data_IF_867379618508
#
_entry.id   IF_867379618508
#
_cell.length_a   1.000
_cell.length_b   1.000
_cell.length_c   1.000
_cell.angle_alpha   90.00
_cell.angle_beta   90.00
_cell.angle_gamma   90.00
#
_symmetry.space_group_name_H-M   'P 1'
#
loop_
_entity.id
_entity.type
_entity.pdbx_description
1 polymer ?
#
# COMPACT_ATOMS: atom_id res chain seq x y z
N UNK A 1 11.85 0.68 -32.81
CA UNK A 1 12.06 0.80 -31.10
C UNK A 1 10.63 1.33 -30.23
N UNK A 2 10.20 0.80 -29.48
CA UNK A 2 9.16 1.47 -28.42
C UNK A 2 9.32 3.30 -28.32
N UNK A 3 7.95 3.61 -28.73
CA UNK A 3 7.98 4.86 -28.90
C UNK A 3 7.74 5.40 -27.52
N UNK A 4 8.55 5.87 -26.51
CA UNK A 4 8.26 5.66 -25.38
C UNK A 4 7.72 7.41 -24.61
N UNK A 5 7.55 8.08 -25.83
CA UNK A 5 6.71 9.06 -25.70
C UNK A 5 5.23 9.51 -25.60
N UNK A 6 4.47 8.16 -26.65
CA UNK A 6 3.41 8.13 -26.69
C UNK A 6 3.20 7.31 -25.60
N UNK A 7 3.60 6.37 -25.04
CA UNK A 7 3.37 5.38 -23.70
C UNK A 7 3.31 6.71 -22.66
N UNK A 8 4.17 7.27 -22.53
CA UNK A 8 4.00 8.43 -21.17
C UNK A 8 2.75 9.10 -21.77
N UNK A 9 2.15 9.89 -22.67
CA UNK A 9 1.08 10.10 -23.19
C UNK A 9 -0.09 9.30 -22.65
N UNK A 10 -0.42 8.30 -23.29
CA UNK A 10 -0.55 7.59 -22.76
C UNK A 10 -1.62 7.32 -21.27
N UNK A 11 -0.28 7.11 -20.40
CA UNK A 11 -0.31 6.84 -18.88
C UNK A 11 -0.73 8.39 -18.01
N UNK A 12 -0.10 9.19 -19.04
CA UNK A 12 -0.40 10.86 -18.44
C UNK A 12 -1.78 10.80 -18.39
N UNK A 13 -2.49 10.50 -19.77
CA UNK A 13 -3.70 10.77 -20.49
C UNK A 13 -4.97 9.87 -19.50
N UNK A 14 -4.55 9.12 -19.49
CA UNK A 14 -5.34 7.70 -18.52
C UNK A 14 -5.31 8.32 -16.96
N UNK A 15 -4.32 8.88 -16.37
CA UNK A 15 -4.18 9.39 -14.68
C UNK A 15 -4.84 10.42 -14.74
N UNK A 16 -4.90 11.72 -15.85
CA UNK A 16 -5.67 12.42 -15.86
C UNK A 16 -7.35 12.78 -15.86
N UNK A 17 -7.65 11.42 -16.47
CA UNK A 17 -8.95 10.77 -16.56
C UNK A 17 -9.75 10.27 -15.54
N UNK A 18 -9.02 9.58 -15.00
CA UNK A 18 -9.74 8.22 -14.57
C UNK A 18 -9.18 8.65 -13.00
N UNK A 19 -8.32 9.59 -12.84
CA UNK A 19 -7.79 10.11 -10.82
C UNK A 19 -7.80 11.49 -10.58
N UNK A 20 -7.76 12.17 -11.82
CA UNK A 20 -7.65 13.71 -11.16
C UNK A 20 -9.63 14.14 -11.62
N UNK A 21 -10.05 14.20 -13.01
CA UNK A 21 -11.43 14.47 -13.31
C UNK A 21 -12.32 13.85 -12.52
N UNK A 22 -12.27 12.39 -12.08
CA UNK A 22 -12.89 11.67 -11.14
C UNK A 22 -12.92 11.66 -9.45
N UNK A 23 -12.04 12.71 -9.54
CA UNK A 23 -11.62 13.01 -7.52
C UNK A 23 -11.13 12.32 -6.72
N UNK A 24 -10.43 11.26 -7.61
CA UNK A 24 -9.32 9.87 -7.03
C UNK A 24 -8.25 10.34 -6.24
N UNK A 25 -7.76 11.39 -6.53
CA UNK A 25 -6.36 12.00 -6.08
C UNK A 25 -5.85 11.24 -4.81
N UNK A 26 -6.92 11.30 -3.76
CA UNK A 26 -6.32 10.78 -2.71
C UNK A 26 -6.27 9.50 -2.40
N UNK A 27 -7.05 8.81 -3.44
CA UNK A 27 -7.00 7.18 -3.33
C UNK A 27 -5.56 6.53 -4.38
N UNK A 28 -6.05 7.43 -5.19
CA UNK A 28 -4.30 7.14 -5.85
C UNK A 28 -3.04 7.16 -4.89
N UNK A 29 -3.18 8.62 -4.07
CA UNK A 29 -1.95 8.84 -3.46
C UNK A 29 -1.87 7.92 -2.00
N UNK A 30 -2.86 7.36 -1.37
CA UNK A 30 -3.10 5.98 -0.42
C UNK A 30 -2.55 5.09 -1.05
N UNK A 31 -2.97 4.58 -2.45
CA UNK A 31 -2.42 3.18 -2.97
C UNK A 31 -1.28 3.45 -2.91
N UNK A 32 -0.35 4.51 -3.89
CA UNK A 32 0.99 4.82 -4.38
C UNK A 32 2.00 4.69 -3.03
N UNK A 33 1.25 5.42 -1.85
CA UNK A 33 2.05 5.80 -0.52
C UNK A 33 2.78 4.06 -0.10
N UNK A 34 1.09 3.54 -0.18
CA UNK A 34 0.83 2.17 0.53
C UNK A 34 2.05 1.30 0.03
N UNK A 35 2.32 1.20 -1.37
CA UNK A 35 2.91 -0.04 -2.00
C UNK A 35 4.27 0.69 -1.95
N UNK A 36 4.75 1.85 -1.98
CA UNK A 36 6.13 2.34 -1.90
C UNK A 36 6.74 2.16 -0.51
N UNK A 37 5.57 2.29 0.69
CA UNK A 37 6.22 2.24 2.20
C UNK A 37 6.20 0.43 2.09
N UNK A 38 5.71 -0.49 1.83
CA UNK A 38 5.67 -1.70 2.03
C UNK A 38 7.06 -2.30 1.46
N UNK A 39 7.05 -1.90 0.09
CA UNK A 39 8.33 -2.47 -0.53
C UNK A 39 9.40 -1.73 0.15
N UNK A 40 9.64 -0.72 0.88
CA UNK A 40 10.49 -0.63 1.50
C UNK A 40 10.66 -1.10 2.62
N UNK A 41 9.73 -0.78 3.28
CA UNK A 41 9.99 -1.24 5.14
C UNK A 41 10.71 -3.23 4.85
N UNK A 42 9.78 -4.06 3.72
CA UNK A 42 10.06 -5.31 3.47
C UNK A 42 11.21 -5.34 2.62
N UNK A 43 12.10 -4.72 2.06
CA UNK A 43 13.28 -4.57 1.38
C UNK A 43 14.19 -4.34 2.57
N UNK A 44 13.51 -3.11 4.01
CA UNK A 44 14.64 -3.31 4.57
C UNK A 44 14.67 -4.82 5.63
N UNK A 45 13.37 -5.45 6.00
CA UNK A 45 13.06 -6.52 7.07
C UNK A 45 13.67 -7.61 7.04
N UNK A 46 14.04 -8.03 5.31
CA UNK A 46 14.31 -8.73 4.59
C UNK A 46 16.11 -8.78 4.56
N UNK A 47 16.55 -7.41 3.97
CA UNK A 47 17.83 -6.87 4.24
C UNK A 47 18.69 -7.19 5.46
N UNK A 48 17.89 -6.95 7.08
CA UNK A 48 18.52 -7.24 8.11
C UNK A 48 18.28 -8.91 8.36
N UNK A 49 17.47 -9.51 8.02
CA UNK A 49 17.41 -11.24 8.42
C UNK A 49 18.13 -11.62 7.66
N UNK A 50 18.59 -11.10 6.06
CA UNK A 50 19.72 -11.96 5.77
C UNK A 50 21.20 -10.98 5.77
N UNK A 51 21.33 -11.03 6.87
CA UNK A 51 22.62 -10.43 7.58
C UNK A 51 23.36 -8.94 7.41
N UNK A 52 22.54 -8.50 6.32
CA UNK A 52 23.28 -7.07 5.56
C UNK A 52 22.74 -5.92 6.16
N UNK A 53 23.55 -4.92 6.65
CA UNK A 53 23.22 -3.48 7.27
C UNK A 53 22.49 -3.72 8.51
N UNK A 54 23.31 -4.66 9.54
CA UNK A 54 22.79 -4.39 10.79
C UNK A 54 23.08 -3.80 11.77
N UNK A 55 24.30 -3.08 10.75
CA UNK A 55 25.00 -2.12 11.74
C UNK A 55 24.50 -0.81 11.76
N UNK A 56 23.58 -0.65 10.64
CA UNK A 56 22.79 0.58 10.14
C UNK A 56 21.37 0.76 10.91
N UNK A 57 20.76 -0.69 10.26
CA UNK A 57 19.27 -0.57 10.92
C UNK A 57 18.91 -1.38 11.91
N UNK A 58 18.79 -0.64 12.87
CA UNK A 58 18.15 -1.09 14.25
C UNK A 58 16.91 -1.18 14.75
N UNK A 59 16.12 -2.32 15.59
CA UNK A 59 14.56 -2.29 15.99
C UNK A 59 14.92 -1.11 16.78
N UNK A 60 13.52 -0.83 16.65
CA UNK A 60 13.09 0.90 17.78
C UNK A 60 12.63 -0.32 19.13
N UNK A 61 13.75 0.25 20.15
CA UNK A 61 13.43 -0.47 21.58
C UNK A 61 13.10 0.74 22.32
N UNK A 62 12.57 0.32 23.69
CA UNK A 62 12.01 1.43 24.63
C UNK A 62 13.27 0.85 25.46
N UNK A 63 13.52 2.40 26.27
CA UNK A 63 14.66 2.30 27.50
C UNK A 63 14.80 1.13 28.66
N UNK A 64 13.25 0.23 28.70
CA UNK A 64 13.05 -1.06 29.08
C UNK A 64 13.22 -2.30 28.22
N UNK A 65 13.75 -2.37 27.59
CA UNK A 65 13.44 -3.20 26.40
C UNK A 65 12.19 -3.88 25.91
N UNK A 66 11.62 -2.88 25.70
CA UNK A 66 10.35 -3.45 24.70
C UNK A 66 10.14 -3.05 23.50
N UNK A 67 11.03 -3.88 21.94
CA UNK A 67 10.70 -4.20 20.75
C UNK A 67 8.99 -3.58 20.45
N UNK A 68 9.85 -2.46 20.30
CA UNK A 68 8.41 -1.73 19.12
C UNK A 68 7.76 -2.11 18.24
N UNK A 69 7.12 -2.82 17.48
CA UNK A 69 6.56 -3.39 16.46
C UNK A 69 6.19 -2.18 15.50
N UNK A 70 6.93 -1.94 13.75
CA UNK A 70 6.45 -0.63 13.04
C UNK A 70 4.91 -0.79 12.63
N UNK A 71 3.69 -1.98 13.34
CA UNK A 71 2.68 -1.65 13.27
C UNK A 71 1.70 -0.99 13.92
N UNK A 72 2.75 -0.58 15.27
CA UNK A 72 2.37 0.27 16.52
C UNK A 72 2.18 1.69 15.97
N UNK A 73 2.73 1.95 15.71
CA UNK A 73 3.14 3.97 14.99
C UNK A 73 2.02 3.84 13.31
N UNK A 74 2.02 2.64 12.48
CA UNK A 74 0.94 2.61 11.64
C UNK A 74 -0.05 2.69 12.31
N UNK A 75 -0.99 1.89 13.42
CA UNK A 75 -2.03 2.35 13.51
C UNK A 75 -2.12 3.56 14.20
N UNK A 76 -1.37 3.98 15.13
CA UNK A 76 -1.30 5.45 15.43
C UNK A 76 -1.47 6.60 14.30
N UNK A 77 -0.90 6.25 13.35
CA UNK A 77 -0.92 6.94 11.94
C UNK A 77 -2.32 7.36 11.10
N UNK A 78 -2.80 5.87 11.14
CA UNK A 78 -4.39 5.17 10.45
C UNK A 78 -5.51 5.95 11.31
N UNK A 79 -5.12 6.14 12.43
CA UNK A 79 -6.24 6.49 13.46
C UNK A 79 -6.08 7.97 13.11
N UNK A 80 -5.03 8.69 13.08
CA UNK A 80 -4.91 10.23 13.35
C UNK A 80 -5.53 10.69 11.88
N UNK A 81 -4.46 9.92 10.91
CA UNK A 81 -5.21 10.38 9.63
C UNK A 81 -7.01 10.21 8.91
N UNK A 82 -6.87 8.88 9.38
CA UNK A 82 -8.26 8.54 9.06
C UNK A 82 -9.58 9.36 10.15
N UNK A 83 -9.44 9.75 11.19
CA UNK A 83 -9.73 11.05 12.15
C UNK A 83 -9.91 11.87 11.35
N UNK A 84 -9.03 12.49 11.29
CA UNK A 84 -8.56 14.29 10.28
C UNK A 84 -9.38 14.20 8.99
N UNK A 85 -9.20 13.18 8.45
CA UNK A 85 -10.05 12.83 6.96
C UNK A 85 -11.24 12.35 7.23
N UNK A 86 -12.20 12.02 8.25
CA UNK A 86 -13.28 11.92 8.28
C UNK A 86 -14.13 12.93 9.11
N UNK A 87 -13.36 13.50 9.82
CA UNK A 87 -13.97 14.79 10.89
C UNK A 87 -13.63 15.62 10.93
N UNK A 88 -12.93 16.28 9.94
CA UNK A 88 -12.31 17.43 9.58
C UNK A 88 -11.93 17.87 7.81
N UNK A 89 -12.57 18.94 7.40
CA UNK A 89 -12.09 19.11 6.15
C UNK A 89 -10.72 19.26 5.85
N UNK A 90 -9.75 18.33 5.37
CA UNK A 90 -7.93 18.52 5.77
C UNK A 90 -7.80 19.33 4.20
N UNK A 91 -8.77 20.11 3.86
CA UNK A 91 -8.31 20.89 2.07
C UNK A 91 -7.36 22.03 3.00
N UNK A 92 -6.10 22.79 2.36
CA UNK A 92 -5.26 21.64 1.36
C UNK A 92 -5.00 20.65 1.57
N UNK A 93 -4.57 20.19 2.44
CA UNK A 93 -3.73 19.26 2.99
C UNK A 93 -4.18 18.19 2.59
N UNK A 94 -5.37 17.69 2.10
CA UNK A 94 -5.87 16.33 1.82
C UNK A 94 -4.66 15.38 1.18
N UNK A 95 -3.90 15.50 0.63
CA UNK A 95 -3.05 14.74 0.16
C UNK A 95 -1.92 14.13 0.35
N UNK A 96 -1.79 15.00 1.62
CA UNK A 96 -0.72 14.35 2.66
C UNK A 96 -1.18 13.32 3.87
N UNK A 97 -2.36 13.58 3.96
CA UNK A 97 -3.79 12.66 4.85
C UNK A 97 -3.57 11.52 4.55
N UNK A 98 -3.99 11.65 2.95
CA UNK A 98 -4.05 10.37 2.74
C UNK A 98 -2.31 9.53 2.30
N UNK A 99 -1.65 10.40 1.89
CA UNK A 99 0.12 9.69 1.61
C UNK A 99 -0.06 9.14 3.37
N UNK A 100 -0.19 9.71 4.42
CA UNK A 100 0.24 9.70 5.31
C UNK A 100 -0.87 7.68 5.63
N UNK A 101 -1.92 8.10 5.74
CA UNK A 101 -2.76 7.29 5.70
C UNK A 101 -2.10 5.98 5.31
N UNK A 102 -2.05 5.86 3.84
CA UNK A 102 -1.30 4.70 2.91
C UNK A 102 0.43 4.09 3.96
N UNK A 103 1.00 5.03 4.52
CA UNK A 103 2.11 4.58 4.58
C UNK A 103 1.65 4.17 6.33
N UNK A 104 0.70 4.26 7.30
CA UNK A 104 0.20 4.05 8.30
C UNK A 104 -0.33 2.12 7.96
N UNK A 105 -0.99 2.15 7.16
CA UNK A 105 -1.71 0.57 6.83
C UNK A 105 -0.32 -0.04 5.96
N UNK A 106 0.74 0.64 5.23
CA UNK A 106 1.77 -0.74 4.94
C UNK A 106 2.78 -0.55 6.21
N UNK A 107 3.08 -0.47 7.38
CA UNK A 107 3.40 -0.08 8.47
C UNK A 107 2.59 -1.92 9.18
N UNK A 108 1.23 -0.99 9.01
CA UNK A 108 0.74 -2.64 9.89
C UNK A 108 0.28 -3.58 9.18
N UNK A 109 -0.16 -3.68 8.25
CA UNK A 109 0.05 -4.79 7.22
C UNK A 109 1.47 -5.80 7.28
N UNK A 110 2.50 -5.04 6.43
CA UNK A 110 3.84 -5.74 6.88
C UNK A 110 3.97 -6.71 7.96
N UNK A 111 3.75 -6.33 9.18
CA UNK A 111 3.37 -7.64 10.20
C UNK A 111 2.53 -8.08 10.62
N UNK A 112 1.38 -8.39 9.53
CA UNK A 112 -0.09 -8.94 9.65
C UNK A 112 -0.22 -9.86 10.26
N UNK A 113 1.03 -10.63 9.92
CA UNK A 113 1.28 -12.00 10.23
C UNK A 113 1.21 -12.32 11.69
N UNK A 114 2.00 -11.20 12.42
CA UNK A 114 2.04 -11.14 14.31
C UNK A 114 1.05 -10.95 14.83
N UNK A 115 0.02 -9.69 14.47
CA UNK A 115 -1.38 -9.93 15.62
C UNK A 115 -1.90 -10.80 14.78
N UNK A 116 -2.21 -11.31 13.95
CA UNK A 116 -3.69 -12.05 13.53
C UNK A 116 -3.13 -13.50 14.30
N UNK A 117 -1.97 -13.96 14.71
CA UNK A 117 -1.37 -15.08 15.02
C UNK A 117 -0.92 -14.73 16.46
N UNK A 118 -0.93 -13.86 16.71
CA UNK A 118 -0.87 -13.50 18.33
C UNK A 118 0.08 -14.36 19.78
N UNK A 119 0.98 -15.74 18.60
CA UNK A 119 1.91 -16.43 19.43
C UNK A 119 2.63 -16.05 18.45
N UNK A 120 4.21 -16.03 18.78
CA UNK A 120 5.21 -15.80 17.57
C UNK A 120 5.82 -17.33 17.20
N UNK A 121 4.81 -17.73 16.86
CA UNK A 121 5.36 -19.72 16.39
C UNK A 121 4.50 -19.81 14.89
N UNK A 122 5.28 -19.41 13.89
CA UNK A 122 5.62 -20.30 12.64
C UNK A 122 6.54 -20.05 11.79
N UNK A 123 7.62 -20.42 12.17
CA UNK A 123 8.97 -19.94 11.44
C UNK A 123 9.31 -20.50 10.01
N UNK A 124 7.90 -20.50 9.14
CA UNK A 124 8.27 -20.78 7.40
C UNK A 124 6.97 -20.30 6.82
N UNK A 125 6.40 -19.09 7.22
CA UNK A 125 5.03 -18.96 6.53
C UNK A 125 4.28 -17.42 7.06
N UNK A 126 5.45 -16.49 7.93
CA UNK A 126 4.91 -15.46 8.33
C UNK A 126 4.56 -14.34 7.30
N UNK A 127 5.96 -14.74 6.42
CA UNK A 127 6.01 -14.01 5.43
C UNK A 127 5.03 -13.82 4.52
N UNK A 128 4.15 -15.04 4.08
CA UNK A 128 3.41 -14.91 2.66
C UNK A 128 2.33 -14.30 3.07
N UNK A 129 1.90 -14.64 4.32
CA UNK A 129 0.01 -14.02 5.13
C UNK A 129 0.18 -12.82 5.37
N UNK A 130 1.13 -11.98 5.37
CA UNK A 130 1.67 -10.49 5.33
C UNK A 130 1.39 -9.81 3.39
N UNK A 131 2.66 -10.44 2.71
CA UNK A 131 1.93 -10.67 1.51
C UNK A 131 0.86 -10.35 0.74
N UNK A 132 -0.14 -11.93 1.13
CA UNK A 132 -1.11 -12.31 0.59
C UNK A 132 -2.08 -10.64 1.31
N UNK A 133 -2.23 -10.91 2.39
CA UNK A 133 -3.05 -9.30 3.23
C UNK A 133 -2.81 -7.72 2.14
N UNK A 134 -1.51 -7.42 1.77
CA UNK A 134 -1.13 -6.26 1.27
C UNK A 134 -1.63 -6.53 -0.30
N UNK A 135 -1.27 -7.88 -0.88
CA UNK A 135 -1.97 -7.96 -2.38
C UNK A 135 -3.41 -7.98 -2.64
N UNK A 136 -4.11 -8.40 -1.16
CA UNK A 136 -5.92 -7.58 -1.20
C UNK A 136 -6.02 -6.30 -1.25
N UNK A 137 -5.11 -5.95 -0.22
CA UNK A 137 -5.97 -4.58 0.41
C UNK A 137 -5.17 -3.69 -1.08
N UNK A 138 -4.37 -3.98 -1.81
CA UNK A 138 -3.48 -2.90 -2.63
C UNK A 138 -4.61 -4.02 -4.07
N UNK A 139 -5.12 -4.62 -4.83
CA UNK A 139 -6.12 -5.07 -5.59
C UNK A 139 -7.48 -4.31 -5.04
N UNK A 140 -8.02 -4.55 -4.00
CA UNK A 140 -8.95 -3.46 -3.18
C UNK A 140 -9.27 -2.06 -3.67
N UNK A 141 -8.06 -1.45 -3.25
CA UNK A 141 -7.55 -0.18 -3.39
C UNK A 141 -8.13 0.00 -5.01
N UNK A 142 -7.09 -0.61 -5.54
CA UNK A 142 -6.95 -0.58 -7.46
C UNK A 142 -8.52 -0.75 -7.76
N UNK A 143 -9.51 -1.73 -6.93
CA UNK A 143 -10.41 -1.75 -7.74
C UNK A 143 -11.12 -0.36 -7.83
N UNK A 144 -11.29 -0.06 -6.02
CA UNK A 144 -11.87 1.26 -5.97
C UNK A 144 -11.22 2.55 -6.85
N UNK A 145 -10.38 2.88 -7.11
CA UNK A 145 -9.99 3.58 -8.08
C UNK A 145 -10.64 3.98 -9.60
N UNK A 146 -10.11 2.83 -9.91
CA UNK A 146 -10.33 1.87 -11.51
C UNK A 146 -11.72 2.23 -11.65
N UNK A 147 -12.37 1.99 -10.80
CA UNK A 147 -14.13 1.82 -10.83
C UNK A 147 -14.67 0.58 -11.91
N UNK A 148 -15.79 0.19 -11.50
CA UNK A 148 -16.30 -1.01 -11.77
C UNK A 148 -16.12 -1.10 -13.23
N UNK A 149 -16.16 0.05 -14.19
CA UNK A 149 -16.18 0.09 -15.59
C UNK A 149 -15.08 -0.05 -16.17
N UNK A 150 -14.11 0.03 -15.43
CA UNK A 150 -12.78 -0.62 -15.81
C UNK A 150 -12.73 -2.00 -15.83
N UNK A 151 -12.95 -2.56 -14.77
CA UNK A 151 -13.05 -3.90 -14.87
C UNK A 151 -13.87 -4.54 -15.54
N UNK A 152 -14.66 -4.11 -16.11
CA UNK A 152 -15.87 -4.62 -16.90
C UNK A 152 -15.20 -4.33 -18.56
N UNK A 153 -14.24 -3.41 -18.76
CA UNK A 153 -13.74 -3.39 -19.87
C UNK A 153 -12.40 -4.19 -20.09
N UNK A 154 -12.17 -4.65 -19.31
CA UNK A 154 -10.84 -5.73 -18.59
C UNK A 154 -11.14 -7.14 -18.84
N UNK A 155 -12.36 -7.54 -18.10
CA UNK A 155 -12.98 -8.57 -18.40
C UNK A 155 -13.70 -9.01 -20.03
N UNK A 156 -13.96 -7.79 -20.38
CA UNK A 156 -14.08 -7.99 -21.85
C UNK A 156 -13.19 -8.00 -22.99
N UNK A 157 -11.69 -7.45 -22.36
CA UNK A 157 -11.02 -7.96 -23.30
C UNK A 157 -10.69 -9.07 -23.30
N UNK A 158 -10.41 -9.41 -22.23
CA UNK A 158 -9.74 -10.81 -21.92
C UNK A 158 -10.58 -11.86 -22.41
N UNK A 159 -12.19 -11.49 -22.45
CA UNK A 159 -13.26 -12.49 -23.31
C UNK A 159 -12.91 -12.58 -24.49
N UNK A 160 -12.31 -11.59 -24.97
CA UNK A 160 -12.12 -11.37 -26.41
C UNK A 160 -10.95 -12.19 -27.01
N UNK A 161 -9.88 -11.95 -25.95
CA UNK A 161 -8.97 -12.41 -26.27
C UNK A 161 -8.87 -14.18 -25.87
N UNK A 162 -9.70 -15.03 -25.57
CA UNK A 162 -10.12 -16.33 -25.33
C UNK A 162 -11.24 -16.52 -26.43
N UNK A 163 -11.83 -15.77 -26.68
CA UNK A 163 -12.89 -15.91 -27.39
C UNK A 163 -14.68 -16.33 -26.98
N UNK A 164 -14.47 -16.43 -25.85
CA UNK A 164 -15.88 -16.53 -24.87
C UNK A 164 -16.61 -15.45 -25.02
N UNK A 165 -16.39 -14.11 -25.79
CA UNK A 165 -17.63 -13.18 -26.19
C UNK A 165 -17.48 -12.66 -27.68
#
# INVERSE_FOLDING_TARGET
>A
MPDFGQFTNDVVTAYDRHVIDDGKEAQATILVSFLITFSIVRFITHSIRAGRFRHVLRNVATPGGTHLHHLVPGILLMMLTGYIGIAVDPSPTRSWHAALFGVGAALTLDEFALWLNLKDVYWAKQGRDSIDAVIVAAALSGLGILGWGFWQDLGRAIGRLFGWI
#
